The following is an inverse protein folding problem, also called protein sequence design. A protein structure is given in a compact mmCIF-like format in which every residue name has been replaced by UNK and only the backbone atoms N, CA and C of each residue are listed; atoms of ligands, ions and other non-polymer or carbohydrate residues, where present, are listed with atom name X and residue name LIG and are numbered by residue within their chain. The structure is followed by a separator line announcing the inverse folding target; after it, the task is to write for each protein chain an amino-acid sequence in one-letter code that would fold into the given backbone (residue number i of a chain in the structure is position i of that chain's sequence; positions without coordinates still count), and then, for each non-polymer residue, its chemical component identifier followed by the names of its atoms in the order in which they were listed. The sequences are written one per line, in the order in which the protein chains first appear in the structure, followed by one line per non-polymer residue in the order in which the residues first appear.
data_IF_437732245888
#
_entry.id   IF_437732245888
#
_cell.length_a   1.000
_cell.length_b   1.000
_cell.length_c   1.000
_cell.angle_alpha   90.00
_cell.angle_beta   90.00
_cell.angle_gamma   90.00
#
_symmetry.space_group_name_H-M   'P 1'
#
loop_
_entity.id
_entity.type
_entity.pdbx_description
1 polymer ?
#
# COMPACT_ATOMS: atom_id res chain seq x y z
N UNK A 1 -60.44 -14.19 0.19
CA UNK A 1 -60.03 -13.17 -0.07
C UNK A 1 -58.74 -12.19 0.36
N UNK A 2 -58.50 -12.25 1.77
CA UNK A 2 -57.50 -12.20 2.52
C UNK A 2 -56.10 -12.54 1.89
N UNK A 3 -56.46 -14.10 1.87
CA UNK A 3 -55.00 -14.45 1.35
C UNK A 3 -54.41 -14.35 0.04
N UNK A 4 -55.37 -14.06 -0.89
CA UNK A 4 -54.67 -13.28 -2.27
C UNK A 4 -53.93 -12.08 -2.21
N UNK A 5 -54.52 -11.20 -0.85
CA UNK A 5 -54.08 -9.78 -0.67
C UNK A 5 -52.42 -9.90 0.13
N UNK A 6 -52.65 -11.18 1.14
CA UNK A 6 -51.25 -11.29 1.47
C UNK A 6 -50.29 -11.62 0.48
N UNK A 7 -50.41 -12.85 -0.75
CA UNK A 7 -49.48 -13.56 -1.41
C UNK A 7 -49.05 -11.82 -2.43
N UNK A 8 -49.73 -11.28 -2.55
CA UNK A 8 -49.70 -9.98 -3.63
C UNK A 8 -48.68 -9.07 -2.73
N UNK A 9 -48.60 -8.43 -1.59
CA UNK A 9 -47.81 -7.87 -0.49
C UNK A 9 -46.41 -8.70 -0.05
N UNK A 10 -46.32 -10.09 -0.14
CA UNK A 10 -45.47 -10.43 -0.43
C UNK A 10 -44.62 -10.86 -1.18
N UNK A 11 -45.15 -10.69 -2.63
CA UNK A 11 -44.68 -10.91 -3.72
C UNK A 11 -43.99 -9.20 -3.87
N UNK A 12 -44.48 -8.31 -3.70
CA UNK A 12 -44.38 -6.91 -3.29
C UNK A 12 -43.10 -6.74 -2.93
N UNK A 13 -42.44 -7.17 -1.77
CA UNK A 13 -41.93 -7.71 -0.67
C UNK A 13 -40.75 -8.13 -0.72
N UNK A 14 -40.83 -9.19 -1.82
CA UNK A 14 -39.58 -9.98 -2.68
C UNK A 14 -39.45 -8.88 -3.80
N UNK A 15 -39.65 -8.33 -4.37
CA UNK A 15 -39.38 -7.69 -5.59
C UNK A 15 -38.32 -6.53 -5.09
N UNK A 16 -38.89 -5.72 -4.20
CA UNK A 16 -38.27 -4.60 -3.14
C UNK A 16 -36.99 -5.05 -2.59
N UNK A 17 -37.08 -6.21 -2.33
CA UNK A 17 -36.14 -7.25 -1.96
C UNK A 17 -34.71 -7.30 -3.07
N UNK A 18 -35.09 -7.53 -4.13
CA UNK A 18 -34.24 -8.14 -5.10
C UNK A 18 -33.69 -6.60 -6.02
N UNK A 19 -34.11 -5.48 -5.63
CA UNK A 19 -33.90 -4.14 -6.47
C UNK A 19 -32.93 -3.78 -5.75
N UNK A 20 -33.37 -4.23 -4.01
CA UNK A 20 -32.54 -3.24 -3.16
C UNK A 20 -31.07 -3.78 -2.56
N UNK A 21 -31.02 -5.25 -2.75
CA UNK A 21 -29.92 -6.05 -2.08
C UNK A 21 -28.59 -5.92 -3.28
N UNK A 22 -28.94 -5.86 -4.18
CA UNK A 22 -27.40 -5.54 -5.35
C UNK A 22 -26.73 -3.98 -4.83
N UNK A 23 -27.97 -2.92 -4.53
CA UNK A 23 -27.40 -1.98 -4.13
C UNK A 23 -26.39 -1.39 -3.18
N UNK A 24 -27.34 -2.08 -1.84
CA UNK A 24 -26.51 -2.05 -0.36
C UNK A 24 -25.01 -3.61 -0.65
N UNK A 25 -24.91 -4.36 -1.24
CA UNK A 25 -24.12 -5.20 -1.85
C UNK A 25 -23.03 -4.16 -2.26
N UNK A 26 -23.18 -3.45 -3.50
CA UNK A 26 -21.85 -2.77 -3.89
C UNK A 26 -21.76 -1.61 -3.20
N UNK A 27 -22.39 -1.11 -2.19
CA UNK A 27 -21.85 0.15 -1.42
C UNK A 27 -21.22 -0.53 -0.36
N UNK A 28 -21.32 -1.71 0.08
CA UNK A 28 -20.88 -2.46 1.26
C UNK A 28 -18.92 -2.45 0.40
N UNK A 29 -18.68 -3.24 -0.49
CA UNK A 29 -18.15 -3.20 -1.02
C UNK A 29 -16.98 -1.99 -1.34
N UNK A 30 -17.48 -1.13 -2.22
CA UNK A 30 -17.25 0.49 -2.55
C UNK A 30 -16.44 1.02 -1.16
N UNK A 31 -17.31 0.65 0.00
CA UNK A 31 -17.26 1.45 1.52
C UNK A 31 -15.37 0.66 1.93
N UNK A 32 -15.40 -0.95 1.48
CA UNK A 32 -14.75 -1.75 2.46
C UNK A 32 -13.18 -1.50 1.45
N UNK A 33 -13.42 -1.42 0.00
CA UNK A 33 -11.95 -0.89 -0.84
C UNK A 33 -11.66 0.60 -0.11
N UNK A 34 -12.25 1.41 0.05
CA UNK A 34 -12.34 2.90 0.22
C UNK A 34 -11.41 2.59 1.49
N UNK A 35 -11.98 1.59 2.59
CA UNK A 35 -11.08 1.82 3.81
C UNK A 35 -9.98 1.17 3.63
N UNK A 36 -9.42 0.48 2.71
CA UNK A 36 -8.40 -0.28 2.25
C UNK A 36 -7.10 0.81 1.42
N UNK A 37 -8.20 2.13 0.78
CA UNK A 37 -6.99 2.25 -0.27
C UNK A 37 -6.72 3.80 0.70
N UNK A 38 -7.46 4.04 1.69
CA UNK A 38 -7.24 5.31 2.92
C UNK A 38 -5.67 4.68 3.61
N UNK A 39 -6.34 3.26 3.72
CA UNK A 39 -5.33 2.74 5.17
C UNK A 39 -3.60 2.36 3.83
N UNK A 40 -3.52 2.34 2.75
CA UNK A 40 -2.73 2.58 1.86
C UNK A 40 -2.25 3.33 1.58
N UNK A 41 -2.60 4.61 1.59
CA UNK A 41 -2.64 5.83 1.02
C UNK A 41 -1.38 6.04 2.39
N UNK A 42 -2.15 6.32 3.60
CA UNK A 42 -1.22 6.72 5.26
C UNK A 42 -0.10 5.78 5.10
N UNK A 43 -0.17 4.35 4.47
CA UNK A 43 1.06 3.89 4.72
C UNK A 43 2.13 4.75 3.88
N UNK A 44 1.80 4.42 2.65
CA UNK A 44 2.79 5.22 1.76
C UNK A 44 3.03 6.34 1.86
N UNK A 45 2.28 7.43 2.38
CA UNK A 45 2.79 8.73 3.16
C UNK A 45 3.83 8.57 4.08
N UNK A 46 3.49 8.06 5.22
CA UNK A 46 4.56 7.61 6.24
C UNK A 46 5.86 7.18 5.39
N UNK A 47 5.91 5.94 5.29
CA UNK A 47 7.10 5.25 3.72
C UNK A 47 7.72 6.69 2.85
N UNK A 48 7.42 7.23 2.19
CA UNK A 48 7.30 8.14 1.53
C UNK A 48 8.08 9.53 2.39
N UNK A 49 7.81 9.54 3.41
CA UNK A 49 8.27 11.25 4.30
C UNK A 49 9.48 10.20 4.67
N UNK A 50 9.52 9.56 5.48
CA UNK A 50 10.80 8.32 5.42
C UNK A 50 12.15 8.50 4.93
N UNK A 51 11.46 7.91 3.91
CA UNK A 51 12.58 7.95 2.89
C UNK A 51 13.04 8.95 2.23
N UNK A 52 12.38 10.80 2.02
CA UNK A 52 12.93 11.97 2.10
C UNK A 52 13.64 12.34 3.00
N UNK A 53 13.47 11.98 4.35
CA UNK A 53 14.58 12.11 5.75
C UNK A 53 15.69 11.33 5.01
N UNK A 54 15.81 10.02 5.01
CA UNK A 54 16.50 9.73 4.28
C UNK A 54 17.47 10.17 3.45
N UNK A 55 16.82 10.40 2.20
CA UNK A 55 17.87 11.34 0.94
C UNK A 55 18.34 12.49 1.79
N UNK A 56 17.36 13.13 2.79
CA UNK A 56 18.30 14.53 2.80
C UNK A 56 19.33 14.42 3.89
N UNK A 57 19.35 13.31 4.64
CA UNK A 57 20.59 13.00 5.35
C UNK A 57 21.62 12.31 4.50
N UNK A 58 21.43 11.68 3.28
CA UNK A 58 22.38 11.81 1.92
C UNK A 58 22.93 13.12 1.47
N UNK A 59 21.91 13.86 0.92
CA UNK A 59 22.05 14.92 0.41
C UNK A 59 23.24 15.60 1.04
N UNK A 60 22.52 15.79 2.80
CA UNK A 60 23.65 17.11 3.41
C UNK A 60 25.22 16.81 3.84
N UNK A 61 25.06 15.18 3.86
CA UNK A 61 26.51 14.48 4.33
C UNK A 61 27.59 14.39 3.55
N UNK A 62 28.52 14.81 2.86
CA UNK A 62 29.67 14.72 1.98
C UNK A 62 30.36 13.50 2.13
N UNK A 63 30.43 13.19 3.49
CA UNK A 63 30.93 11.82 3.70
C UNK A 63 30.28 10.77 3.31
N UNK A 64 28.82 10.44 4.44
CA UNK A 64 28.32 9.60 3.44
C UNK A 64 28.22 9.33 1.96
N UNK A 65 27.91 10.43 1.33
CA UNK A 65 28.18 10.52 -0.14
C UNK A 65 29.39 9.85 -0.36
N UNK A 66 30.35 9.98 -0.29
CA UNK A 66 31.61 9.51 -0.92
C UNK A 66 31.55 8.09 -0.22
N UNK A 67 31.02 7.56 0.79
CA UNK A 67 30.81 6.58 1.46
C UNK A 67 29.75 5.35 0.04
N UNK A 68 28.64 5.84 0.27
CA UNK A 68 27.95 5.03 -0.60
C UNK A 68 28.14 5.00 -1.84
N UNK A 69 29.22 6.10 -2.99
CA UNK A 69 29.45 5.73 -3.76
C UNK A 69 30.79 5.05 -4.34
N UNK A 70 31.54 4.84 -3.21
CA UNK A 70 32.80 4.29 -2.71
C UNK A 70 31.94 2.75 -2.57
N UNK A 71 31.27 2.55 -2.09
CA UNK A 71 30.66 1.14 -1.95
C UNK A 71 29.45 0.70 -3.01
N UNK A 72 29.33 1.17 -3.67
CA UNK A 72 28.55 0.84 -5.13
C UNK A 72 29.61 1.06 -6.60
N UNK A 73 30.39 1.56 -6.38
CA UNK A 73 31.70 1.79 -7.17
C UNK A 73 32.67 0.13 -7.00
N UNK A 74 32.91 0.15 -6.10
CA UNK A 74 33.72 -1.05 -5.60
C UNK A 74 34.88 -0.39 -5.08
N UNK A 75 35.43 0.73 -5.13
CA UNK A 75 36.60 1.75 -4.69
C UNK A 75 36.70 1.70 -3.54
N UNK A 76 37.97 2.24 -3.41
CA UNK A 76 38.45 2.32 -1.69
C UNK A 76 39.16 3.73 -1.79
N UNK A 77 39.52 4.37 -0.58
CA UNK A 77 40.31 5.80 -0.64
C UNK A 77 41.70 5.38 -1.19
N UNK A 78 42.18 6.88 -1.38
CA UNK A 78 43.88 6.49 -1.85
C UNK A 78 44.50 6.49 -0.70
N UNK A 79 44.73 5.56 -1.17
CA UNK A 79 45.99 4.85 0.18
C UNK A 79 45.42 3.79 0.93
N UNK A 80 44.60 3.40 0.50
CA UNK A 80 43.78 1.77 1.05
C UNK A 80 44.14 1.18 0.38
N UNK A 81 43.90 -0.40 0.21
CA UNK A 81 44.10 -1.48 -0.01
C UNK A 81 42.98 -1.97 -0.20
N UNK A 82 42.11 -2.22 -1.34
CA UNK A 82 40.98 -3.42 -1.72
C UNK A 82 41.55 -4.59 -1.29
N UNK A 83 40.53 -5.20 0.08
CA UNK A 83 40.83 -7.04 0.63
C UNK A 83 39.71 -8.05 0.00
N UNK A 84 39.53 -8.81 -0.97
CA UNK A 84 38.72 -9.66 -1.12
C UNK A 84 38.89 -10.69 -0.63
N UNK A 85 38.42 -11.10 0.30
CA UNK A 85 38.32 -12.42 0.96
C UNK A 85 37.17 -13.69 0.11
N UNK A 86 38.36 -14.67 -0.14
CA UNK A 86 37.22 -15.44 -1.37
C UNK A 86 37.56 -16.98 -0.32
N UNK A 87 36.69 -17.68 0.02
CA UNK A 87 36.50 -18.82 0.44
C UNK A 87 36.79 -19.90 -0.19
N UNK A 88 37.96 -20.84 0.15
CA UNK A 88 38.26 -21.98 -0.14
C UNK A 88 37.02 -22.95 -0.29
N UNK A 89 37.03 -23.64 -1.37
CA UNK A 89 35.45 -24.42 -1.60
C UNK A 89 35.85 -25.65 -0.65
#
# INVERSE_FOLDING_TARGET
MIFKKAFSFFGIAIFLLIILLPGYTKLQELKDKNRDLETKIKYLNIENALLQQELKRIESDPIYQEKIARERMGVVRKGEIPIKIIPEK
#
